data_IF_787889531676
#
_entry.id   IF_787889531676
#
_cell.length_a   1.000
_cell.length_b   1.000
_cell.length_c   1.000
_cell.angle_alpha   90.00
_cell.angle_beta   90.00
_cell.angle_gamma   90.00
#
_symmetry.space_group_name_H-M   'P 1'
#
loop_
_entity.id
_entity.type
_entity.pdbx_description
1 polymer ?
#
# COMPACT_ATOMS: atom_id res chain seq x y z
N UNK A 1 -5.37 -0.21 -30.73
CA UNK A 1 -5.44 -1.02 -29.36
C UNK A 1 -4.50 -1.77 -29.20
N UNK A 2 -4.22 -1.25 -27.60
CA UNK A 2 -3.55 -1.89 -26.38
C UNK A 2 -4.03 -3.64 -26.59
N UNK A 3 -1.84 -4.12 -26.97
CA UNK A 3 -1.82 -5.48 -26.65
C UNK A 3 -1.96 -5.84 -25.26
N UNK A 4 -2.71 -6.21 -24.63
CA UNK A 4 -2.76 -6.22 -23.32
C UNK A 4 -2.96 -7.46 -22.83
N UNK A 5 -3.24 -8.25 -23.77
CA UNK A 5 -3.13 -9.84 -23.78
C UNK A 5 -0.96 -10.20 -24.17
N UNK A 6 -1.01 -9.78 -24.87
CA UNK A 6 0.42 -9.34 -25.30
C UNK A 6 1.24 -9.44 -24.17
N UNK A 7 1.24 -8.51 -23.36
CA UNK A 7 2.22 -8.42 -22.52
C UNK A 7 2.06 -9.30 -21.09
N UNK A 8 0.34 -9.61 -20.47
CA UNK A 8 0.03 -11.05 -20.05
C UNK A 8 0.93 -12.12 -20.37
N UNK A 9 0.91 -12.51 -21.65
CA UNK A 9 1.45 -13.78 -21.73
C UNK A 9 3.25 -13.53 -21.92
N UNK A 10 3.61 -12.39 -22.30
CA UNK A 10 5.13 -12.38 -21.60
C UNK A 10 5.32 -12.26 -20.47
N UNK A 11 4.89 -11.18 -19.40
CA UNK A 11 4.81 -11.54 -17.99
C UNK A 11 4.72 -13.26 -17.26
N UNK A 12 3.76 -13.88 -17.89
CA UNK A 12 3.43 -15.20 -17.72
C UNK A 12 4.54 -16.01 -17.94
N UNK A 13 4.88 -15.93 -19.07
CA UNK A 13 6.09 -16.78 -19.41
C UNK A 13 7.50 -16.60 -18.73
N UNK A 14 7.90 -15.37 -18.14
CA UNK A 14 8.76 -14.44 -17.27
C UNK A 14 8.62 -15.34 -15.61
N UNK A 15 7.46 -15.34 -15.06
CA UNK A 15 7.16 -16.06 -14.03
C UNK A 15 7.15 -17.51 -13.76
N UNK A 16 7.24 -18.07 -15.24
CA UNK A 16 7.31 -19.68 -15.10
C UNK A 16 8.88 -20.05 -15.34
N UNK A 17 9.41 -18.95 -16.25
CA UNK A 17 11.18 -19.59 -16.54
C UNK A 17 11.84 -19.11 -15.68
N UNK A 18 11.82 -18.23 -14.82
CA UNK A 18 12.47 -17.68 -13.57
C UNK A 18 12.47 -17.61 -12.25
N UNK A 19 12.66 -18.59 -11.45
CA UNK A 19 12.07 -18.24 -10.36
C UNK A 19 12.69 -17.08 -9.36
N UNK A 20 13.60 -16.68 -9.69
CA UNK A 20 13.88 -15.35 -8.92
C UNK A 20 13.28 -14.33 -9.73
N UNK A 21 12.74 -13.86 -10.79
CA UNK A 21 11.87 -13.28 -11.34
C UNK A 21 10.55 -13.51 -10.83
N UNK A 22 9.95 -14.56 -10.37
CA UNK A 22 8.61 -14.74 -9.85
C UNK A 22 8.77 -14.72 -8.39
N UNK A 23 10.16 -14.12 -7.61
CA UNK A 23 10.26 -14.34 -6.57
C UNK A 23 9.87 -12.92 -6.22
N UNK A 24 10.48 -11.99 -6.76
CA UNK A 24 10.78 -10.44 -7.07
C UNK A 24 9.71 -9.72 -7.16
N UNK A 25 8.80 -10.65 -8.05
CA UNK A 25 7.49 -10.18 -8.38
C UNK A 25 6.57 -10.52 -7.64
N UNK A 26 6.32 -11.38 -6.48
CA UNK A 26 5.87 -11.90 -5.82
C UNK A 26 6.11 -11.05 -4.22
N UNK A 27 6.64 -10.80 -4.28
CA UNK A 27 7.37 -9.59 -3.08
C UNK A 27 6.66 -8.34 -3.42
N UNK A 28 6.81 -7.52 -4.72
CA UNK A 28 6.37 -6.13 -4.89
C UNK A 28 5.07 -6.20 -4.73
N UNK A 29 4.32 -7.63 -5.11
CA UNK A 29 2.92 -7.40 -5.44
C UNK A 29 2.33 -7.51 -3.63
N UNK A 30 3.32 -8.26 -2.85
CA UNK A 30 3.10 -8.04 -1.53
C UNK A 30 3.09 -7.05 -0.67
N UNK A 31 3.94 -6.18 -0.77
CA UNK A 31 3.94 -4.67 -0.97
C UNK A 31 3.69 -4.05 -0.87
N UNK A 32 2.75 -3.84 -1.63
CA UNK A 32 1.59 -2.88 -2.91
C UNK A 32 0.08 -2.97 -2.07
N UNK A 33 0.38 -4.44 -1.97
CA UNK A 33 -1.28 -4.80 -1.25
C UNK A 33 -1.49 -3.91 -0.35
N UNK A 34 -0.02 -4.41 0.97
CA UNK A 34 0.19 -3.83 1.38
C UNK A 34 0.11 -2.39 2.30
N UNK A 35 0.63 -1.49 1.26
CA UNK A 35 0.54 -0.10 1.35
C UNK A 35 -1.16 0.06 0.82
N UNK A 36 -1.59 -0.45 -0.18
CA UNK A 36 -2.88 -0.22 -0.56
C UNK A 36 -3.99 -0.58 1.07
N UNK A 37 -3.81 -1.65 1.71
CA UNK A 37 -4.54 -2.28 2.47
C UNK A 37 -4.34 -0.46 3.49
N UNK A 38 -3.19 -0.35 3.96
CA UNK A 38 -3.13 0.86 4.82
C UNK A 38 -4.22 2.22 4.55
N UNK A 39 -3.63 2.43 3.33
CA UNK A 39 -4.23 3.60 2.75
C UNK A 39 -6.05 3.39 2.77
N UNK A 40 -6.20 2.11 2.51
CA UNK A 40 -8.07 1.73 2.23
C UNK A 40 -8.26 2.19 3.46
N UNK A 41 -7.82 1.58 4.91
CA UNK A 41 -8.16 1.71 5.87
C UNK A 41 -8.31 2.95 6.44
N UNK A 42 -7.71 3.80 5.77
CA UNK A 42 -7.50 5.46 5.56
C UNK A 42 -8.80 5.83 5.87
N UNK A 43 -8.81 5.48 4.04
CA UNK A 43 -10.05 6.39 3.48
C UNK A 43 -11.60 5.83 3.88
N UNK A 44 -11.61 4.16 4.79
CA UNK A 44 -12.87 3.85 5.37
C UNK A 44 -13.14 5.22 6.80
N UNK A 45 -11.72 4.93 7.61
CA UNK A 45 -12.15 5.96 8.70
C UNK A 45 -12.41 7.39 8.06
N UNK A 46 -12.05 7.70 7.25
CA UNK A 46 -12.66 9.01 6.46
C UNK A 46 -14.09 9.00 6.41
N UNK A 47 -13.96 8.49 5.52
CA UNK A 47 -15.99 8.25 5.51
C UNK A 47 -16.86 7.75 6.99
N UNK A 48 -16.04 6.94 8.14
CA UNK A 48 -17.04 7.09 8.76
C UNK A 48 -16.87 8.25 9.43
N UNK A 49 -16.37 8.95 9.03
CA UNK A 49 -16.41 10.30 10.11
C UNK A 49 -17.15 11.76 9.46
N UNK A 50 -17.37 11.42 7.95
CA UNK A 50 -18.14 12.11 7.07
C UNK A 50 -17.39 12.89 6.67
N UNK A 51 -16.11 12.95 6.40
CA UNK A 51 -15.08 14.06 6.13
C UNK A 51 -15.48 13.32 4.66
N UNK A 52 -14.77 14.76 3.54
CA UNK A 52 -14.40 14.54 2.29
C UNK A 52 -13.24 14.42 2.50
N UNK A 53 -12.46 14.26 1.20
CA UNK A 53 -10.58 13.89 0.31
C UNK A 53 -10.91 15.83 0.96
N UNK A 54 -11.09 17.01 0.70
CA UNK A 54 -11.02 17.83 0.27
C UNK A 54 -10.37 18.59 2.08
N UNK A 55 -11.98 18.21 2.73
CA UNK A 55 -11.75 18.58 4.26
C UNK A 55 -10.36 17.94 5.06
N UNK A 56 -10.26 16.33 4.48
CA UNK A 56 -9.17 16.09 5.22
C UNK A 56 -8.03 16.53 4.65
N UNK A 57 -7.55 16.85 3.56
CA UNK A 57 -6.35 17.51 2.77
C UNK A 57 -5.94 19.78 3.79
N UNK A 58 -7.26 19.67 3.86
CA UNK A 58 -7.04 21.17 4.57
C UNK A 58 -6.42 21.07 6.31
N UNK A 59 -7.39 19.81 6.55
CA UNK A 59 -7.03 19.76 7.87
C UNK A 59 -5.23 19.51 8.13
N UNK A 60 -4.73 18.72 7.20
CA UNK A 60 -3.46 18.16 7.08
C UNK A 60 -2.62 19.67 6.60
N UNK A 61 -2.96 20.01 5.94
CA UNK A 61 -2.39 21.33 5.08
C UNK A 61 -1.39 20.93 3.94
N UNK A 62 -2.23 20.29 3.45
CA UNK A 62 -2.04 19.43 1.82
C UNK A 62 -2.48 19.76 0.92
N UNK A 63 -2.19 19.42 -0.52
CA UNK A 63 -2.77 19.77 -1.56
C UNK A 63 -3.94 19.08 -1.87
N UNK A 64 -5.37 19.21 -2.07
CA UNK A 64 -6.47 18.49 -2.08
C UNK A 64 -6.38 17.38 -3.53
N UNK A 65 -5.61 17.66 -4.69
CA UNK A 65 -5.38 17.13 -5.54
C UNK A 65 -4.25 15.91 -5.08
N UNK A 66 -3.89 16.22 -4.30
CA UNK A 66 -2.48 15.30 -3.65
C UNK A 66 -3.16 14.08 -2.92
N UNK A 67 -4.29 14.69 -2.27
CA UNK A 67 -4.77 13.69 -0.83
C UNK A 67 -5.58 12.67 -1.64
N UNK A 68 -6.30 13.12 -2.67
CA UNK A 68 -6.95 12.50 -3.41
C UNK A 68 -6.56 11.20 -4.81
N UNK A 69 -5.20 11.70 -4.97
CA UNK A 69 -4.53 11.00 -5.57
C UNK A 69 -4.14 9.70 -4.90
N UNK A 70 -3.59 10.20 -3.71
CA UNK A 70 -2.98 9.31 -2.34
C UNK A 70 -4.47 7.94 -2.13
N UNK A 71 -5.56 8.46 -1.58
CA UNK A 71 -6.30 7.57 -1.17
C UNK A 71 -7.54 7.05 -2.43
N UNK A 72 -7.27 7.49 -3.27
CA UNK A 72 -7.83 6.61 -4.96
C UNK A 72 -6.68 5.48 -5.46
N UNK A 73 -5.35 6.14 -5.26
CA UNK A 73 -4.13 4.93 -6.42
C UNK A 73 -2.90 4.89 -5.69
N UNK A 74 -2.99 5.12 -5.08
CA UNK A 74 -1.36 5.14 -4.18
C UNK A 74 -0.20 4.76 -4.73
N UNK A 75 0.66 4.82 -5.38
CA UNK A 75 1.68 4.41 -5.47
C UNK A 75 3.22 3.90 -4.91
N UNK A 76 3.08 5.41 -3.97
CA UNK A 76 4.77 5.30 -3.51
C UNK A 76 4.55 6.79 -2.57
N UNK A 77 3.35 6.65 -1.41
CA UNK A 77 2.87 7.08 -0.66
C UNK A 77 4.00 7.96 0.37
N UNK A 78 4.16 8.95 1.17
CA UNK A 78 4.86 9.33 1.95
C UNK A 78 4.32 8.78 3.28
N UNK A 79 5.38 8.38 4.09
CA UNK A 79 4.91 7.87 5.21
C UNK A 79 4.46 8.77 6.31
N UNK A 80 5.33 10.26 5.74
CA UNK A 80 5.16 11.37 6.93
C UNK A 80 3.26 11.59 6.71
N UNK A 81 3.21 11.91 5.18
CA UNK A 81 1.53 11.98 5.09
C UNK A 81 1.03 11.20 5.41
N UNK A 82 1.21 10.08 5.25
CA UNK A 82 0.60 8.91 6.23
C UNK A 82 0.22 8.95 7.48
N UNK A 83 1.49 9.34 8.33
CA UNK A 83 1.17 9.75 9.30
C UNK A 83 0.26 10.82 9.83
N UNK A 84 0.17 11.42 9.37
CA UNK A 84 -0.75 13.04 9.42
C UNK A 84 -1.74 12.48 9.21
N UNK A 85 -2.06 11.95 8.23
CA UNK A 85 -3.29 11.11 7.95
C UNK A 85 -4.28 10.69 8.83
N UNK A 86 -3.26 9.67 9.37
CA UNK A 86 -3.98 8.93 10.48
C UNK A 86 -3.97 9.43 12.16
N UNK A 87 -3.42 10.86 11.90
CA UNK A 87 -3.40 11.82 13.08
C UNK A 87 -4.79 12.50 13.28
N UNK A 88 -4.74 12.99 11.52
CA UNK A 88 -6.18 13.58 11.64
C UNK A 88 -7.43 13.00 11.21
N UNK A 89 -7.30 11.60 11.42
CA UNK A 89 -8.10 11.03 11.70
C UNK A 89 -8.74 9.76 13.00
N UNK A 90 -8.20 10.55 13.95
CA UNK A 90 -7.46 10.18 15.52
C UNK A 90 -6.99 8.35 15.42
N UNK A 91 -6.40 8.66 14.47
CA UNK A 91 -6.01 6.68 14.71
C UNK A 91 -4.16 7.06 14.56
N UNK A 92 -4.27 5.86 15.40
CA UNK A 92 -2.65 5.11 15.25
C UNK A 92 -2.24 4.34 14.20
N UNK A 93 -0.90 4.27 13.76
CA UNK A 93 -0.20 3.53 12.72
C UNK A 93 0.42 2.49 13.57
N UNK A 94 -0.02 1.13 13.96
CA UNK A 94 1.41 0.29 14.59
C UNK A 94 1.47 -0.45 13.63
N UNK A 95 2.88 -1.24 14.10
CA UNK A 95 3.36 -3.03 13.32
C UNK A 95 3.22 -3.88 14.15
N UNK A 96 2.40 -4.60 13.83
CA UNK A 96 2.19 -6.15 14.17
C UNK A 96 2.94 -7.10 14.44
N UNK A 97 3.31 -7.73 14.68
CA UNK A 97 4.56 -9.19 14.46
C UNK A 97 3.58 -10.14 14.39
N UNK A 98 3.84 -10.72 12.97
CA UNK A 98 3.17 -11.99 12.77
C UNK A 98 3.56 -13.42 13.77
N UNK A 99 2.25 -14.53 13.61
CA UNK A 99 3.16 -15.49 13.97
C UNK A 99 4.11 -16.16 13.23
N UNK A 100 5.22 -16.46 13.72
CA UNK A 100 6.33 -17.31 12.97
C UNK A 100 6.18 -18.25 12.80
N UNK A 101 6.90 -19.11 11.70
CA UNK A 101 6.92 -20.62 11.86
C UNK A 101 8.75 -20.76 13.17
N UNK A 102 8.62 -21.55 13.11
CA UNK A 102 10.07 -21.64 13.39
C UNK A 102 11.58 -21.51 12.95
N UNK A 103 11.52 -22.10 11.24
CA UNK A 103 12.08 -21.41 10.61
C UNK A 103 12.58 -20.11 10.19
N UNK A 104 11.43 -19.07 10.74
CA UNK A 104 11.63 -17.74 10.15
C UNK A 104 12.52 -17.31 11.44
N UNK A 105 11.89 -17.74 12.68
CA UNK A 105 12.71 -17.42 14.16
C UNK A 105 14.51 -17.48 14.00
N UNK A 106 14.55 -18.38 13.10
CA UNK A 106 16.26 -19.01 13.29
C UNK A 106 16.95 -18.03 12.59
N UNK A 107 15.81 -17.50 11.60
CA UNK A 107 16.95 -16.47 10.37
C UNK A 107 16.67 -15.05 10.63
N UNK A 108 16.07 -15.03 11.95
CA UNK A 108 15.88 -13.67 12.87
C UNK A 108 17.32 -13.12 13.69
N UNK A 109 18.02 -12.17 13.19
CA UNK A 109 19.28 -11.91 14.26
C UNK A 109 19.04 -11.11 14.95
N UNK A 110 18.80 -11.40 16.03
CA UNK A 110 18.93 -10.52 17.41
C UNK A 110 19.58 -9.01 17.19
#
# INVERSE_FOLDING_TARGET
MLDTGHHDRRLQRRLRESPEFRAEFERQQREIAAVDAVINTLDELRTERNLTKAQLAREIGKNEASIRRLLTAPVNPELRTVVALADALDADIRIVPRKRTAARRKTRVA
#
